data_IF_249460960803
#
_entry.id   IF_249460960803
#
_cell.length_a   1.000
_cell.length_b   1.000
_cell.length_c   1.000
_cell.angle_alpha   90.00
_cell.angle_beta   90.00
_cell.angle_gamma   90.00
#
_symmetry.space_group_name_H-M   'P 1'
#
loop_
_entity.id
_entity.type
_entity.pdbx_description
1 polymer ?
#
# COMPACT_ATOMS: atom_id res chain seq x y z
N UNK A 1 26.70 10.38 -3.79
CA UNK A 1 25.31 10.93 -3.84
C UNK A 1 24.17 10.43 -4.37
N UNK A 2 23.28 10.67 -2.99
CA UNK A 2 22.27 9.74 -3.74
C UNK A 2 21.13 10.04 -4.83
N UNK A 3 21.39 9.19 -5.68
CA UNK A 3 20.42 9.44 -7.19
C UNK A 3 18.95 8.82 -6.85
N UNK A 4 18.36 8.55 -5.80
CA UNK A 4 17.08 8.06 -5.91
C UNK A 4 16.56 9.70 -4.65
N UNK A 5 15.00 9.62 -5.33
CA UNK A 5 14.31 10.62 -4.30
C UNK A 5 13.55 9.69 -4.13
N UNK A 6 13.38 8.85 -2.35
CA UNK A 6 12.80 8.37 -1.56
C UNK A 6 11.06 9.10 -1.02
N UNK A 7 10.17 8.85 -1.39
CA UNK A 7 8.96 9.21 -0.99
C UNK A 7 8.49 8.42 0.24
N UNK A 8 7.76 9.16 1.14
CA UNK A 8 7.01 8.62 2.14
C UNK A 8 6.28 7.34 1.65
N UNK A 9 6.26 6.42 2.71
CA UNK A 9 5.92 5.32 1.97
C UNK A 9 4.01 5.38 2.32
N UNK A 10 3.41 6.43 3.16
CA UNK A 10 2.17 6.57 3.25
C UNK A 10 1.40 7.37 2.05
N UNK A 11 2.67 7.69 1.39
CA UNK A 11 2.03 8.39 -0.15
C UNK A 11 0.76 7.62 -0.79
N UNK A 12 1.12 6.66 -1.12
CA UNK A 12 0.31 5.35 -2.03
C UNK A 12 -1.04 4.83 -1.16
N UNK A 13 -0.86 4.66 0.17
CA UNK A 13 -2.05 4.85 1.44
C UNK A 13 -3.09 5.95 1.01
N UNK A 14 -2.61 7.42 1.22
CA UNK A 14 -3.37 8.58 1.02
C UNK A 14 -4.00 8.40 -0.21
N UNK A 15 -2.92 8.46 -1.48
CA UNK A 15 -3.72 8.21 -2.53
C UNK A 15 -5.08 7.21 -2.89
N UNK A 16 -4.51 6.04 -2.19
CA UNK A 16 -5.74 5.30 -2.85
C UNK A 16 -6.98 4.97 -1.35
N UNK A 17 -6.65 6.27 -0.53
CA UNK A 17 -7.76 6.37 0.54
C UNK A 17 -8.58 7.36 0.16
N UNK A 18 -7.90 8.51 -0.51
CA UNK A 18 -8.80 9.38 -1.47
C UNK A 18 -9.78 8.80 -2.20
N UNK A 19 -8.78 8.17 -3.31
CA UNK A 19 -9.77 7.37 -4.68
C UNK A 19 -11.21 6.74 -4.26
N UNK A 20 -11.13 5.99 -3.16
CA UNK A 20 -11.93 5.27 -2.67
C UNK A 20 -12.89 6.32 -1.91
N UNK A 21 -12.63 6.89 -0.64
CA UNK A 21 -13.44 7.83 -0.46
C UNK A 21 -13.93 8.96 -1.55
N UNK A 22 -13.36 9.81 -2.87
CA UNK A 22 -14.02 10.10 -3.24
C UNK A 22 -14.89 9.55 -4.53
N UNK A 23 -14.70 8.34 -4.76
CA UNK A 23 -15.82 7.82 -5.52
C UNK A 23 -16.88 7.23 -4.98
N UNK A 24 -16.74 6.67 -3.34
CA UNK A 24 -17.51 6.20 -2.64
C UNK A 24 -18.79 7.48 -3.03
N UNK A 25 -18.92 8.73 -2.44
CA UNK A 25 -19.00 9.72 -2.24
C UNK A 25 -19.73 10.04 -3.66
N UNK A 26 -18.98 10.37 -4.86
CA UNK A 26 -19.75 10.54 -6.01
C UNK A 26 -20.61 9.76 -6.51
N UNK A 27 -20.43 8.13 -6.07
CA UNK A 27 -21.76 7.27 -6.29
C UNK A 27 -22.75 7.30 -5.54
N UNK A 28 -22.47 7.88 -3.79
CA UNK A 28 -23.42 8.06 -3.36
C UNK A 28 -24.56 8.85 -3.62
N UNK A 29 -23.86 10.17 -4.24
CA UNK A 29 -24.53 11.41 -4.54
C UNK A 29 -25.45 11.13 -5.87
N UNK A 30 -25.17 10.06 -6.45
CA UNK A 30 -25.83 9.87 -7.91
C UNK A 30 -27.09 8.58 -7.23
N UNK A 31 -26.88 7.74 -6.05
CA UNK A 31 -27.82 7.17 -6.12
C UNK A 31 -28.89 7.91 -5.08
N UNK A 32 -28.38 9.09 -4.13
CA UNK A 32 -29.18 10.17 -3.16
C UNK A 32 -30.17 10.71 -4.26
N UNK A 33 -29.26 10.94 -5.18
CA UNK A 33 -30.24 12.05 -6.32
C UNK A 33 -31.33 11.38 -6.81
N UNK A 34 -31.34 10.33 -7.53
CA UNK A 34 -31.95 9.89 -8.25
C UNK A 34 -32.74 8.40 -8.20
N UNK A 35 -32.38 7.87 -6.51
CA UNK A 35 -33.02 6.44 -6.46
C UNK A 35 -33.33 6.89 -4.84
N UNK A 36 -32.96 7.15 -4.09
CA UNK A 36 -33.05 7.11 -2.62
C UNK A 36 -35.06 8.08 -2.09
N UNK A 37 -35.53 8.85 -3.28
CA UNK A 37 -36.48 10.09 -3.19
C UNK A 37 -37.67 9.16 -3.03
N UNK A 38 -37.59 8.52 -4.60
CA UNK A 38 -39.05 7.56 -4.50
C UNK A 38 -38.67 6.05 -3.59
N UNK A 39 -37.36 5.61 -3.70
CA UNK A 39 -37.31 4.40 -2.41
C UNK A 39 -37.23 4.32 -1.02
N UNK A 40 -37.30 5.86 -0.24
CA UNK A 40 -37.39 6.17 1.18
C UNK A 40 -38.98 5.88 1.69
N UNK A 41 -39.76 5.98 0.45
CA UNK A 41 -41.28 5.80 0.74
C UNK A 41 -41.59 5.17 1.03
N UNK A 42 -40.88 3.93 0.16
CA UNK A 42 -41.42 2.53 -0.46
C UNK A 42 -41.10 1.63 0.02
N UNK A 43 -39.92 1.36 0.39
CA UNK A 43 -38.80 0.52 1.31
C UNK A 43 -37.38 1.10 1.89
N UNK A 44 -37.83 1.66 3.08
CA UNK A 44 -36.96 2.42 4.18
C UNK A 44 -36.05 1.38 4.26
N UNK A 45 -35.99 0.13 4.39
CA UNK A 45 -34.70 -1.00 4.51
C UNK A 45 -34.05 -0.84 3.76
N UNK A 46 -34.85 -0.89 2.25
CA UNK A 46 -33.28 -0.95 1.55
C UNK A 46 -32.36 0.45 1.22
N UNK A 47 -33.25 1.52 1.59
CA UNK A 47 -32.21 2.77 1.63
C UNK A 47 -31.79 2.76 3.26
N UNK A 48 -32.10 2.11 4.19
CA UNK A 48 -31.24 2.28 5.16
C UNK A 48 -29.74 0.82 4.68
N UNK A 49 -30.17 -0.15 4.15
CA UNK A 49 -29.31 -0.95 3.57
C UNK A 49 -27.72 0.12 2.25
N UNK A 50 -28.65 0.47 1.75
CA UNK A 50 -27.57 1.48 1.02
C UNK A 50 -26.78 2.58 1.97
N UNK A 51 -27.62 3.21 3.04
CA UNK A 51 -26.67 4.33 3.31
C UNK A 51 -25.61 3.29 4.53
N UNK A 52 -25.91 2.22 5.04
CA UNK A 52 -25.13 1.51 5.89
C UNK A 52 -23.67 1.02 4.85
N UNK A 53 -24.45 0.24 3.36
CA UNK A 53 -23.58 -0.21 2.59
C UNK A 53 -22.20 1.16 2.16
N UNK A 54 -22.44 2.51 1.80
CA UNK A 54 -21.57 3.38 1.67
C UNK A 54 -21.21 4.00 3.03
N UNK A 55 -21.51 3.90 3.97
CA UNK A 55 -21.13 4.33 5.15
C UNK A 55 -19.79 3.09 5.71
N UNK A 56 -19.81 1.71 5.51
CA UNK A 56 -18.86 0.60 5.15
C UNK A 56 -17.59 0.90 4.45
N UNK A 57 -17.92 1.08 3.01
CA UNK A 57 -17.25 1.25 1.71
C UNK A 57 -15.98 2.88 2.09
N UNK A 58 -17.13 3.76 2.88
CA UNK A 58 -16.50 5.50 3.51
C UNK A 58 -15.81 4.31 4.33
N UNK A 59 -15.37 3.83 5.40
CA UNK A 59 -14.90 3.56 6.34
C UNK A 59 -13.37 2.67 6.04
N UNK A 60 -13.54 2.07 4.50
CA UNK A 60 -12.37 1.26 4.57
C UNK A 60 -11.11 2.26 4.06
N UNK A 61 -12.03 3.08 3.24
CA UNK A 61 -11.30 4.48 2.79
C UNK A 61 -10.41 4.90 3.86
N UNK A 62 -11.28 5.36 5.33
CA UNK A 62 -10.81 5.87 6.40
C UNK A 62 -9.41 5.08 6.71
N UNK A 63 -9.62 3.52 7.34
CA UNK A 63 -8.90 2.81 7.53
C UNK A 63 -7.52 2.66 6.77
N UNK A 64 -7.62 3.32 5.29
CA UNK A 64 -6.50 3.28 4.93
C UNK A 64 -5.40 4.55 4.56
N UNK A 65 -6.25 5.44 5.12
CA UNK A 65 -5.98 7.12 5.92
C UNK A 65 -5.08 7.11 6.81
N UNK A 66 -5.75 5.85 7.88
CA UNK A 66 -4.96 5.49 9.30
C UNK A 66 -3.70 4.52 9.02
N UNK A 67 -3.78 3.63 7.98
CA UNK A 67 -2.50 2.80 7.87
C UNK A 67 -1.63 3.16 6.90
N UNK A 68 -1.77 4.70 6.60
CA UNK A 68 -0.97 5.68 5.84
C UNK A 68 -0.37 6.43 6.67
N UNK A 69 -1.16 6.75 7.95
CA UNK A 69 -0.62 7.45 9.12
C UNK A 69 0.51 6.93 9.78
N UNK A 70 0.34 5.86 9.92
CA UNK A 70 1.12 4.81 10.96
C UNK A 70 2.38 4.67 9.79
N UNK A 71 2.69 4.90 8.78
CA UNK A 71 3.90 4.82 7.85
C UNK A 71 4.32 6.21 7.21
N UNK A 72 3.76 7.20 7.80
CA UNK A 72 4.33 8.33 7.29
C UNK A 72 5.73 8.76 7.38
N UNK A 73 6.38 8.37 8.12
CA UNK A 73 7.65 8.80 8.37
C UNK A 73 9.13 7.73 7.77
N UNK A 74 8.04 6.86 7.37
CA UNK A 74 9.12 5.75 6.28
C UNK A 74 9.35 6.04 5.19
N UNK A 75 10.32 5.60 4.57
CA UNK A 75 11.15 5.85 3.23
C UNK A 75 10.20 4.79 2.54
N UNK A 76 9.78 5.16 1.06
CA UNK A 76 9.42 3.99 0.40
C UNK A 76 9.90 4.58 -1.12
N UNK A 77 10.12 3.28 -2.02
CA UNK A 77 10.98 3.05 -3.73
C UNK A 77 9.52 2.79 -4.60
N UNK A 78 8.95 3.35 -5.39
CA UNK A 78 8.08 2.19 -6.23
C UNK A 78 8.80 2.44 -7.51
N UNK A 79 9.19 0.68 -8.28
CA UNK A 79 10.05 -0.05 -8.34
C UNK A 79 9.08 -0.54 -9.93
N UNK A 80 9.44 -0.38 -11.57
CA UNK A 80 8.84 -1.36 -12.39
C UNK A 80 8.76 -3.02 -11.97
N UNK A 81 10.02 -3.60 -11.67
CA UNK A 81 10.68 -4.73 -11.54
C UNK A 81 8.87 -5.56 -10.15
N UNK A 82 8.94 -6.76 -10.48
CA UNK A 82 8.06 -7.82 -9.80
C UNK A 82 9.04 -7.96 -8.03
N UNK A 83 8.20 -8.29 -7.02
CA UNK A 83 8.63 -8.13 -6.25
C UNK A 83 9.75 -9.47 -5.58
N UNK A 84 9.36 -10.30 -6.15
CA UNK A 84 10.08 -11.71 -5.71
C UNK A 84 11.72 -11.09 -6.32
N UNK A 85 12.02 -11.02 -7.48
CA UNK A 85 13.09 -10.30 -8.15
C UNK A 85 13.84 -9.14 -7.37
N UNK A 86 13.36 -8.49 -6.89
CA UNK A 86 13.49 -7.55 -5.97
C UNK A 86 14.04 -7.99 -4.81
N UNK A 87 13.32 -8.79 -4.50
CA UNK A 87 13.40 -9.49 -2.46
C UNK A 87 14.88 -10.35 -2.98
N UNK A 88 14.79 -11.13 -4.11
CA UNK A 88 16.27 -12.77 -4.25
C UNK A 88 17.40 -11.19 -4.29
N UNK A 89 17.46 -9.84 -5.28
CA UNK A 89 18.70 -9.17 -5.64
C UNK A 89 19.11 -8.85 -4.23
N UNK A 90 17.95 -7.93 -3.18
CA UNK A 90 18.58 -7.42 -2.53
C UNK A 90 19.18 -8.62 -1.21
N UNK A 91 18.99 -9.73 -1.15
CA UNK A 91 19.13 -10.94 -0.18
C UNK A 91 20.69 -11.44 -0.63
N UNK A 92 20.90 -11.45 -1.97
CA UNK A 92 22.11 -11.62 -2.35
C UNK A 92 23.05 -10.53 -2.39
N UNK A 93 22.44 -9.56 -2.80
CA UNK A 93 23.31 -8.01 -2.13
C UNK A 93 23.96 -8.10 -0.38
N UNK A 94 22.99 -8.44 0.42
CA UNK A 94 23.49 -8.43 1.81
C UNK A 94 23.98 -9.66 1.98
N UNK A 95 24.35 -10.58 1.45
CA UNK A 95 24.80 -11.94 1.74
C UNK A 95 26.45 -11.71 1.10
N UNK A 96 26.38 -11.35 0.07
CA UNK A 96 27.84 -10.38 -0.62
C UNK A 96 28.59 -10.17 0.38
N UNK A 97 27.73 -9.05 1.08
CA UNK A 97 28.70 -8.26 1.94
C UNK A 97 28.35 -8.83 3.67
N UNK A 98 28.53 -9.97 3.83
CA UNK A 98 28.30 -10.73 5.01
C UNK A 98 27.66 -9.98 6.48
N UNK A 99 26.29 -9.07 5.73
CA UNK A 99 25.36 -9.04 6.97
C UNK A 99 24.27 -10.32 6.54
N UNK A 100 24.05 -10.04 8.52
CA UNK A 100 22.80 -10.82 8.30
C UNK A 100 21.68 -10.12 8.12
N UNK A 101 20.68 -11.29 7.63
CA UNK A 101 19.41 -10.49 7.29
C UNK A 101 18.40 -11.89 7.48
N UNK A 102 17.45 -11.24 7.96
CA UNK A 102 15.93 -12.27 8.15
C UNK A 102 14.42 -12.30 7.67
N UNK A 103 14.39 -13.46 6.82
CA UNK A 103 13.93 -13.38 5.97
C UNK A 103 12.02 -13.78 6.92
N UNK A 104 11.36 -12.57 6.66
CA UNK A 104 10.18 -13.25 7.22
C UNK A 104 8.75 -12.64 6.57
N UNK A 105 8.03 -13.92 6.94
CA UNK A 105 6.43 -13.70 6.43
C UNK A 105 6.07 -12.09 6.67
N UNK A 106 5.65 -11.32 5.60
CA UNK A 106 4.71 -10.00 6.18
C UNK A 106 3.30 -10.72 6.04
N UNK A 107 2.75 -9.56 7.56
CA UNK A 107 1.43 -9.63 7.87
C UNK A 107 0.13 -9.10 6.98
N UNK A 108 -0.06 -10.16 6.45
CA UNK A 108 -1.21 -9.84 5.11
C UNK A 108 -2.14 -8.95 5.85
N UNK A 109 -2.55 -8.91 6.93
CA UNK A 109 -4.09 -8.30 7.34
C UNK A 109 -4.61 -7.32 7.24
N UNK A 110 -3.83 -6.25 7.14
CA UNK A 110 -3.47 -4.70 6.96
C UNK A 110 -3.99 -3.96 6.03
N UNK A 111 -3.68 -4.65 4.55
CA UNK A 111 -3.80 -4.05 3.39
C UNK A 111 -4.68 -4.09 2.83
N UNK A 112 -5.70 -4.33 2.90
CA UNK A 112 -7.03 -4.82 2.50
C UNK A 112 -7.45 -5.34 0.78
N UNK A 113 -6.03 -6.12 0.76
CA UNK A 113 -5.89 -6.59 -0.61
C UNK A 113 -5.10 -6.06 -1.91
N UNK A 114 -5.06 -4.55 -1.65
CA UNK A 114 -4.39 -3.49 -2.36
C UNK A 114 -2.82 -3.96 -2.36
N UNK A 115 -2.00 -3.95 -1.31
CA UNK A 115 -0.83 -4.38 -1.52
C UNK A 115 -0.68 -5.74 -1.20
N UNK A 116 -0.16 -6.78 -2.24
CA UNK A 116 0.28 -8.00 -1.93
C UNK A 116 1.79 -8.21 -0.86
N UNK A 117 2.11 -8.49 0.05
CA UNK A 117 3.16 -8.43 0.93
C UNK A 117 4.09 -10.00 0.13
N UNK A 118 4.84 -9.50 -0.19
CA UNK A 118 6.14 -10.23 -0.59
C UNK A 118 7.28 -10.65 0.26
N UNK A 119 7.57 -9.81 0.58
CA UNK A 119 8.66 -10.75 1.48
C UNK A 119 9.26 -9.06 2.63
N UNK A 120 9.40 -9.29 4.26
CA UNK A 120 9.72 -8.99 5.00
C UNK A 120 11.23 -9.59 5.18
N UNK A 121 12.31 -8.48 5.06
CA UNK A 121 13.79 -8.09 5.12
C UNK A 121 14.32 -7.68 6.80
N UNK A 122 14.41 -8.76 7.63
CA UNK A 122 14.44 -7.98 9.19
C UNK A 122 16.23 -7.82 9.20
N UNK A 123 16.63 -6.89 9.63
CA UNK A 123 17.76 -6.55 10.41
C UNK A 123 17.94 -6.15 11.43
N UNK A 124 19.02 -5.92 12.01
CA UNK A 124 19.61 -5.54 13.80
C UNK A 124 18.49 -4.41 14.19
N UNK A 125 18.51 -3.45 12.98
CA UNK A 125 18.28 -1.73 13.42
C UNK A 125 17.21 -1.25 12.60
N UNK A 126 16.77 -2.64 11.74
CA UNK A 126 15.95 -1.86 10.33
C UNK A 126 14.63 -3.07 9.61
N UNK A 127 14.41 -3.03 9.05
CA UNK A 127 13.74 -3.59 8.09
C UNK A 127 13.24 -3.23 6.67
N UNK A 128 13.33 -3.92 5.48
CA UNK A 128 12.51 -3.90 4.40
C UNK A 128 11.73 -4.51 3.91
N UNK A 129 10.78 -3.72 4.18
CA UNK A 129 9.23 -4.55 3.21
C UNK A 129 9.32 -4.36 2.11
N UNK A 130 8.96 -5.64 0.86
CA UNK A 130 8.69 -5.32 -0.34
C UNK A 130 7.03 -6.16 -0.37
N UNK A 131 6.74 -4.99 -1.39
CA UNK A 131 5.01 -5.18 -1.23
C UNK A 131 4.77 -4.91 -3.06
N UNK A 132 3.75 -5.32 -3.30
CA UNK A 132 3.75 -5.26 -4.71
C UNK A 132 1.94 -4.48 -4.42
N UNK A 133 2.07 -3.92 -5.92
CA UNK A 133 0.50 -3.12 -6.06
C UNK A 133 -0.12 -3.67 -7.27
N UNK A 134 -1.60 -4.32 -6.71
CA UNK A 134 -1.66 -4.83 -7.83
C UNK A 134 -3.12 -4.48 -7.70
N UNK A 135 -3.58 -3.88 -8.88
CA UNK A 135 -5.06 -3.39 -9.23
C UNK A 135 -6.06 -4.57 -10.12
N UNK A 136 -6.79 -5.17 -9.17
CA UNK A 136 -7.56 -6.49 -9.66
C UNK A 136 -6.63 -7.27 -9.97
N UNK A 137 -5.89 -7.71 -11.05
CA UNK A 137 -5.26 -8.60 -11.90
C UNK A 137 -4.26 -8.40 -12.28
N UNK A 138 -4.09 -7.21 -12.49
CA UNK A 138 -2.76 -6.12 -12.95
C UNK A 138 -1.82 -6.22 -11.94
N UNK A 139 -0.46 -6.13 -12.25
CA UNK A 139 0.81 -5.77 -11.52
C UNK A 139 0.79 -4.47 -11.81
N UNK A 140 0.61 -3.49 -11.29
CA UNK A 140 1.23 -2.22 -11.37
C UNK A 140 2.60 -1.84 -10.86
N UNK A 141 3.56 -1.77 -10.01
CA UNK A 141 4.70 -1.25 -8.90
C UNK A 141 5.24 -2.59 -7.89
N UNK A 142 6.09 -2.51 -7.39
CA UNK A 142 6.44 -2.78 -6.56
C UNK A 142 6.98 -1.58 -5.44
N UNK A 143 6.59 -2.00 -4.44
CA UNK A 143 6.68 -0.97 -3.45
C UNK A 143 7.97 -1.30 -2.20
N UNK A 144 8.82 -0.96 -2.22
CA UNK A 144 10.15 -1.14 -1.53
C UNK A 144 10.08 -0.02 -0.89
N UNK A 145 9.54 -0.67 0.90
CA UNK A 145 9.76 0.07 2.14
C UNK A 145 11.09 -0.07 3.13
N UNK A 146 11.39 0.95 3.69
CA UNK A 146 12.77 1.04 4.36
C UNK A 146 12.31 1.65 5.60
N UNK A 147 12.62 1.08 6.55
CA UNK A 147 12.09 1.35 8.05
C UNK A 147 13.29 0.99 9.16
N UNK A 148 13.67 2.33 9.89
CA UNK A 148 14.66 2.30 10.72
C UNK A 148 16.05 2.81 9.98
N UNK A 149 17.40 2.05 10.54
CA UNK A 149 18.55 2.48 10.06
C UNK A 149 18.91 1.04 9.54
N UNK A 150 18.94 0.84 7.96
CA UNK A 150 19.61 0.00 7.07
C UNK A 150 20.44 0.17 6.43
N UNK A 151 21.59 -0.30 6.02
CA UNK A 151 22.63 0.05 4.90
C UNK A 151 22.00 0.31 3.76
N UNK A 152 21.87 1.51 3.43
CA UNK A 152 21.08 1.72 1.95
C UNK A 152 22.37 1.56 1.05
N UNK A 153 23.44 1.60 1.04
CA UNK A 153 24.50 1.74 0.26
C UNK A 153 24.88 0.21 -0.55
N UNK A 154 24.24 -0.54 0.18
CA UNK A 154 24.24 -2.47 -0.09
C UNK A 154 23.06 -2.20 -1.37
N UNK A 155 22.17 -1.27 -1.72
CA UNK A 155 21.70 -2.16 -2.47
C UNK A 155 20.65 -0.34 -3.49
N UNK A 156 21.39 0.72 -2.93
CA UNK A 156 20.73 1.80 -3.32
C UNK A 156 21.66 1.88 -4.98
N UNK A 157 22.26 1.75 -5.26
CA UNK A 157 22.83 1.34 -6.38
C UNK A 157 22.22 0.48 -7.62
N UNK A 158 21.41 -0.44 -7.32
CA UNK A 158 20.66 -1.59 -7.76
C UNK A 158 19.07 -0.71 -7.96
N UNK A 159 18.64 -0.10 -7.02
CA UNK A 159 17.82 0.17 -6.74
C UNK A 159 17.18 1.70 -7.95
N UNK A 160 18.35 2.46 -7.57
CA UNK A 160 18.65 3.81 -8.77
C UNK A 160 19.22 3.22 -10.12
N UNK A 161 18.82 1.94 -10.83
CA UNK A 161 19.00 1.46 -11.78
C UNK A 161 17.55 1.00 -12.60
N UNK A 162 16.57 0.87 -11.62
CA UNK A 162 15.02 0.59 -12.00
C UNK A 162 14.06 1.54 -12.14
N UNK A 163 14.73 2.69 -11.50
CA UNK A 163 13.65 4.19 -11.44
C UNK A 163 13.95 5.05 -12.31
#
# INVERSE_FOLDING_TARGET
MSKIEYKPESREWYVVSSLIIALSLFCYFIVAWYALPDQSEVFPLLTTAINFSFLLLGLSGFFLAFQGFNFRNNDALLVPLEGEEIALKIESLFLEKNLEIKVQECSSLLDMGLWRPIKLLVLEKGEIEIKELWISAFFYRTQVAIRGNVPREVFEEYLASLV
#
